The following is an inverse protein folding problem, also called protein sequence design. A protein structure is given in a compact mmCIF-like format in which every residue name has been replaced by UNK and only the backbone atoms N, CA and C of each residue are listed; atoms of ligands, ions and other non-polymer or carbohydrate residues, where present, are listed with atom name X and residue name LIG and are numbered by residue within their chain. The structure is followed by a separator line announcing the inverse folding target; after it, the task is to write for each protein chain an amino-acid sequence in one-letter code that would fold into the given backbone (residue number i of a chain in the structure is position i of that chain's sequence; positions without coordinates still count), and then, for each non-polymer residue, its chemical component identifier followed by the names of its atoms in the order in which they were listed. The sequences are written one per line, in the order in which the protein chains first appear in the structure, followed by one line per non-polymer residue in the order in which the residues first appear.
data_IF_262594230586
#
_entry.id   IF_262594230586
#
_cell.length_a   1.000
_cell.length_b   1.000
_cell.length_c   1.000
_cell.angle_alpha   90.00
_cell.angle_beta   90.00
_cell.angle_gamma   90.00
#
_symmetry.space_group_name_H-M   'P 1'
#
loop_
_entity.id
_entity.type
_entity.pdbx_description
1 polymer ?
#
# COMPACT_ATOMS: atom_id res chain seq x y z
N UNK A 1 14.94 0.29 7.18
CA UNK A 1 14.35 0.88 8.52
C UNK A 1 13.83 -0.44 9.20
N UNK A 2 12.69 -1.17 8.16
CA UNK A 2 12.36 -2.61 8.73
C UNK A 2 13.07 -3.65 9.43
N UNK A 3 14.12 -3.74 8.75
CA UNK A 3 15.09 -4.90 9.45
C UNK A 3 15.84 -4.25 10.53
N UNK A 4 15.51 -3.09 11.00
CA UNK A 4 16.38 -2.75 12.86
C UNK A 4 14.89 -2.43 13.38
N UNK A 5 13.70 -1.84 12.98
CA UNK A 5 12.67 -1.40 13.94
C UNK A 5 11.63 -1.87 13.49
N UNK A 6 10.29 -2.85 14.01
CA UNK A 6 8.91 -3.33 14.08
C UNK A 6 8.05 -2.17 13.48
N UNK A 7 8.01 -1.29 14.30
CA UNK A 7 7.09 0.04 13.92
C UNK A 7 7.57 0.53 12.68
N UNK A 8 8.92 0.86 12.16
CA UNK A 8 8.92 0.76 10.93
C UNK A 8 8.59 -0.02 9.39
N UNK A 9 8.91 -0.73 9.96
CA UNK A 9 7.97 -2.25 9.39
C UNK A 9 6.67 -2.71 9.10
N UNK A 10 6.35 -2.06 9.88
CA UNK A 10 4.37 -1.93 10.49
C UNK A 10 3.98 -0.68 9.58
N UNK A 11 4.55 0.83 9.58
CA UNK A 11 4.58 1.84 8.66
C UNK A 11 4.44 1.79 7.82
N UNK A 12 5.13 1.04 6.86
CA UNK A 12 5.41 0.63 5.28
C UNK A 12 4.21 -0.68 4.92
N UNK A 13 4.08 -1.60 5.63
CA UNK A 13 3.49 -2.66 5.69
C UNK A 13 2.07 -1.78 5.50
N UNK A 14 1.56 -1.09 6.42
CA UNK A 14 -0.02 -0.38 6.76
C UNK A 14 0.16 0.88 5.25
N UNK A 15 0.91 1.12 4.89
CA UNK A 15 0.95 2.39 3.65
C UNK A 15 0.48 1.35 2.31
N UNK A 16 1.23 0.26 2.27
CA UNK A 16 0.94 -0.83 0.73
C UNK A 16 -0.19 -1.58 1.13
N UNK A 17 -0.68 -2.56 2.19
CA UNK A 17 -1.49 -3.21 2.11
C UNK A 17 -2.68 -2.79 2.32
N UNK A 18 -2.93 -1.90 3.22
CA UNK A 18 -4.45 -1.32 3.16
C UNK A 18 -4.72 -0.45 2.14
N UNK A 19 -3.79 -0.11 1.23
CA UNK A 19 -3.59 1.16 -0.12
C UNK A 19 -3.93 -0.09 -0.84
N UNK A 20 -3.84 -1.02 -1.00
CA UNK A 20 -4.11 -2.00 -1.85
C UNK A 20 -5.37 -2.82 -2.16
N UNK A 21 -5.14 -3.04 -0.58
CA UNK A 21 -7.27 -3.39 -0.18
C UNK A 21 -8.19 -2.37 -0.38
N UNK A 22 -7.87 -0.94 -0.46
CA UNK A 22 -8.73 0.09 -0.61
C UNK A 22 -8.61 0.25 -2.07
N UNK A 23 -8.28 1.31 -2.61
CA UNK A 23 -8.15 1.98 -4.31
C UNK A 23 -7.03 0.82 -4.91
N UNK A 24 -6.32 -0.39 -4.36
CA UNK A 24 -5.80 -1.28 -5.33
C UNK A 24 -7.34 -1.70 -6.09
N UNK A 25 -7.72 -2.60 -5.29
CA UNK A 25 -8.84 -3.11 -5.90
C UNK A 25 -9.96 -2.85 -7.02
N UNK A 26 -10.05 -1.07 -7.41
CA UNK A 26 -10.49 -0.38 -8.45
C UNK A 26 -9.72 0.03 -9.21
N UNK A 27 -8.27 0.14 -9.34
CA UNK A 27 -7.67 0.13 -10.19
C UNK A 27 -7.14 -1.55 -11.02
N UNK A 28 -6.90 -2.38 -10.53
CA UNK A 28 -7.14 -3.54 -10.52
C UNK A 28 -8.03 -3.78 -11.68
N UNK A 29 -9.61 -3.99 -11.14
CA UNK A 29 -10.63 -3.66 -12.36
C UNK A 29 -10.43 -3.06 -13.72
N UNK A 30 -10.10 -1.88 -13.18
CA UNK A 30 -9.81 -0.75 -13.90
C UNK A 30 -8.47 -1.44 -15.63
N UNK A 31 -7.48 -2.01 -14.82
CA UNK A 31 -6.65 -2.58 -15.84
C UNK A 31 -7.22 -3.38 -16.62
N UNK A 32 -7.81 -4.15 -15.39
CA UNK A 32 -8.52 -5.66 -16.53
C UNK A 32 -9.32 -5.64 -17.49
N UNK A 33 -10.48 -4.20 -17.29
CA UNK A 33 -11.15 -3.73 -18.14
C UNK A 33 -10.46 -3.35 -19.60
N UNK A 34 -9.21 -2.49 -19.27
CA UNK A 34 -8.78 -1.75 -20.31
C UNK A 34 -8.30 -2.25 -20.80
N UNK A 35 -7.56 -3.34 -20.59
CA UNK A 35 -6.63 -4.73 -21.62
C UNK A 35 -6.91 -6.22 -21.62
N UNK A 36 -7.99 -6.03 -21.60
CA UNK A 36 -9.05 -7.28 -21.08
C UNK A 36 -7.98 -8.36 -21.04
N UNK A 37 -7.73 -8.40 -19.55
CA UNK A 37 -6.92 -9.27 -19.30
C UNK A 37 -8.11 -9.67 -17.65
N UNK A 38 -8.19 -11.17 -17.54
CA UNK A 38 -8.69 -11.78 -17.20
C UNK A 38 -8.54 -12.27 -15.80
N UNK A 39 -6.69 -12.75 -15.72
CA UNK A 39 -6.00 -12.91 -14.59
C UNK A 39 -4.26 -11.98 -15.01
N UNK A 40 -3.79 -13.04 -16.05
CA UNK A 40 -2.21 -12.88 -16.46
C UNK A 40 -2.40 -11.06 -16.59
N UNK A 41 -1.06 -10.41 -15.80
CA UNK A 41 -0.96 -9.20 -16.01
C UNK A 41 -1.92 -8.13 -15.11
N UNK A 42 -2.57 -8.60 -13.93
CA UNK A 42 -3.52 -7.88 -12.71
C UNK A 42 -3.16 -8.89 -11.51
N UNK A 43 -2.13 -9.85 -11.44
CA UNK A 43 -2.68 -10.91 -10.76
C UNK A 43 -1.74 -10.37 -9.02
N UNK A 44 -1.44 -8.49 -9.11
CA UNK A 44 -1.20 -8.07 -8.26
C UNK A 44 -2.00 -7.87 -7.51
N UNK A 45 -3.72 -7.34 -7.64
CA UNK A 45 -4.64 -7.19 -7.44
C UNK A 45 -5.40 -8.19 -7.15
N UNK A 46 -5.10 -8.96 -7.35
CA UNK A 46 -5.60 -10.39 -6.95
C UNK A 46 -5.63 -10.95 -5.65
N UNK A 47 -6.49 -10.43 -4.71
CA UNK A 47 -6.39 -11.49 -3.17
C UNK A 47 -7.19 -12.60 -3.15
N UNK A 48 -6.79 -13.83 -3.51
CA UNK A 48 -7.50 -14.92 -3.90
C UNK A 48 -7.65 -15.28 -2.28
N UNK A 49 -6.76 -15.24 -0.90
CA UNK A 49 -7.01 -15.74 0.07
C UNK A 49 -8.21 -15.04 1.20
N UNK A 50 -7.87 -13.64 0.94
CA UNK A 50 -9.06 -12.53 1.64
C UNK A 50 -10.36 -12.71 0.99
N UNK A 51 -11.19 -13.31 1.46
CA UNK A 51 -12.67 -13.61 1.41
C UNK A 51 -13.65 -12.39 1.80
N UNK A 52 -13.33 -11.48 2.64
CA UNK A 52 -13.77 -10.25 2.50
C UNK A 52 -12.86 -8.73 2.93
N UNK A 53 -12.27 -7.93 2.28
CA UNK A 53 -11.24 -7.07 2.04
C UNK A 53 -11.92 -6.09 2.85
N UNK A 54 -12.74 -5.59 3.48
CA UNK A 54 -13.43 -4.63 4.59
C UNK A 54 -13.12 -4.87 5.76
N UNK A 55 -13.55 -6.79 6.35
CA UNK A 55 -13.46 -7.12 7.59
C UNK A 55 -11.83 -7.06 7.28
N UNK A 56 -10.97 -7.65 6.39
CA UNK A 56 -9.78 -7.61 7.06
C UNK A 56 -9.09 -6.68 7.36
N UNK A 57 -9.37 -5.58 6.83
CA UNK A 57 -8.76 -3.77 6.64
C UNK A 57 -9.37 -3.52 8.67
N UNK A 58 -10.46 -4.03 8.97
CA UNK A 58 -11.02 -3.46 10.66
C UNK A 58 -10.38 -4.53 11.15
N UNK A 59 -9.80 -5.40 11.05
CA UNK A 59 -8.94 -6.79 12.04
C UNK A 59 -7.68 -6.08 11.65
N UNK A 60 -7.17 -5.60 10.54
CA UNK A 60 -5.97 -5.15 10.81
C UNK A 60 -5.78 -3.69 11.65
N UNK A 61 -7.11 -2.75 11.40
CA UNK A 61 -6.85 -1.44 12.41
C UNK A 61 -7.12 -1.77 14.01
N UNK A 62 -7.87 -3.10 13.96
CA UNK A 62 -8.03 -2.96 15.71
C UNK A 62 -6.44 -3.58 16.27
N UNK A 63 -5.73 -4.75 15.61
CA UNK A 63 -4.37 -5.06 16.62
C UNK A 63 -3.16 -3.85 15.81
N UNK A 64 -3.30 -3.07 15.29
CA UNK A 64 -2.74 -1.59 15.07
C UNK A 64 -2.88 -0.57 16.62
N UNK A 65 -4.10 -0.71 16.86
CA UNK A 65 -5.00 0.14 17.89
C UNK A 65 -4.55 -0.54 19.38
N UNK A 66 -4.93 -1.93 19.00
CA UNK A 66 -4.16 -3.08 20.47
C UNK A 66 -2.45 -3.20 20.98
N UNK A 67 -1.73 -2.47 19.59
CA UNK A 67 -0.74 -2.69 19.99
C UNK A 67 0.03 -1.83 20.84
N UNK A 68 1.04 -2.25 21.49
CA UNK A 68 1.81 -2.08 23.18
C UNK A 68 2.75 -0.39 22.69
N UNK A 69 1.99 0.16 22.20
CA UNK A 69 2.95 1.68 21.50
C UNK A 69 3.48 2.64 22.71
N UNK A 70 3.92 3.13 22.79
CA UNK A 70 4.19 4.13 23.80
C UNK A 70 4.20 5.54 22.80
N UNK A 71 3.50 7.09 23.72
CA UNK A 71 3.18 7.99 22.39
C UNK A 71 4.57 8.01 21.78
N UNK A 72 5.59 8.66 22.21
CA UNK A 72 7.02 8.42 20.93
C UNK A 72 6.55 7.27 20.19
N UNK A 73 6.41 6.07 20.46
CA UNK A 73 6.84 5.42 19.32
C UNK A 73 5.46 5.41 17.97
N UNK A 74 4.42 5.37 18.86
CA UNK A 74 3.05 6.60 18.26
C UNK A 74 3.56 7.45 17.01
N UNK A 75 4.07 8.38 17.28
CA UNK A 75 3.84 9.56 16.35
C UNK A 75 5.44 8.38 15.68
N UNK A 76 6.62 8.18 16.00
CA UNK A 76 7.49 7.66 15.25
C UNK A 76 7.15 7.16 13.72
N UNK A 77 6.15 5.94 14.04
CA UNK A 77 5.34 5.41 12.81
C UNK A 77 4.67 6.32 12.28
N UNK A 78 3.87 7.24 12.77
CA UNK A 78 2.92 8.26 12.33
C UNK A 78 3.97 8.80 11.26
N UNK A 79 5.17 9.31 11.85
CA UNK A 79 6.34 9.81 10.80
C UNK A 79 6.73 9.24 9.85
N UNK A 80 7.12 7.93 9.53
CA UNK A 80 7.58 7.27 9.35
C UNK A 80 5.83 6.68 7.82
N UNK A 81 5.28 6.42 8.44
CA UNK A 81 3.90 6.44 7.39
C UNK A 81 3.93 7.57 6.63
N UNK A 82 3.61 8.97 7.02
CA UNK A 82 4.13 9.80 6.36
C UNK A 82 5.21 9.72 5.12
N UNK A 83 6.09 8.98 5.61
CA UNK A 83 7.80 9.49 4.78
C UNK A 83 7.06 8.08 3.27
N UNK A 84 6.94 7.55 4.08
CA UNK A 84 6.22 6.26 3.18
C UNK A 84 5.39 6.45 2.01
N UNK A 85 4.36 7.45 2.21
CA UNK A 85 3.15 8.05 1.27
C UNK A 85 4.31 9.12 0.33
N UNK A 86 5.60 9.76 0.97
CA UNK A 86 6.44 10.54 0.12
C UNK A 86 6.79 9.46 -1.20
N UNK A 87 7.44 8.63 -0.72
CA UNK A 87 8.03 7.50 -1.79
C UNK A 87 7.33 7.21 -2.54
N UNK A 88 6.16 7.31 -2.23
CA UNK A 88 4.76 6.47 -3.64
C UNK A 88 4.64 7.63 -4.56
N UNK A 89 4.75 9.15 -3.70
CA UNK A 89 4.46 10.15 -4.46
C UNK A 89 5.50 10.75 -5.34
N UNK A 90 7.14 10.48 -5.17
CA UNK A 90 8.03 10.92 -5.38
C UNK A 90 8.14 9.56 -6.71
N UNK A 91 8.41 8.27 -6.67
CA UNK A 91 8.12 7.33 -7.61
C UNK A 91 6.65 7.30 -8.63
N UNK A 92 5.64 8.06 -8.67
CA UNK A 92 4.69 8.22 -9.45
C UNK A 92 5.53 9.25 -10.77
N UNK A 93 6.41 10.61 -9.55
CA UNK A 93 6.66 11.92 -10.43
C UNK A 93 7.63 11.16 -11.29
N UNK A 94 8.56 10.33 -10.85
CA UNK A 94 9.63 9.61 -11.54
C UNK A 94 9.35 9.01 -12.62
N UNK A 95 8.24 8.05 -12.47
CA UNK A 95 7.72 7.79 -13.78
C UNK A 95 7.06 8.32 -14.62
N UNK A 96 6.10 9.77 -13.97
CA UNK A 96 5.90 10.20 -15.26
C UNK A 96 6.68 11.05 -15.76
N UNK A 97 8.01 11.59 -15.56
CA UNK A 97 8.98 11.76 -16.09
C UNK A 97 9.86 10.82 -17.22
N UNK A 98 10.22 9.51 -16.81
CA UNK A 98 10.74 8.88 -17.54
C UNK A 98 10.30 8.80 -18.84
N UNK A 99 8.48 8.52 -18.54
CA UNK A 99 7.36 7.96 -19.60
C UNK A 99 7.53 9.59 -20.73
N UNK A 100 7.56 10.75 -20.23
CA UNK A 100 7.68 11.70 -21.25
C UNK A 100 8.98 11.84 -21.87
N UNK A 101 9.85 11.26 -21.66
CA UNK A 101 11.75 11.20 -21.66
C UNK A 101 11.34 10.29 -23.33
N UNK A 102 10.81 9.32 -22.50
CA UNK A 102 11.30 8.15 -23.76
C UNK A 102 9.62 8.52 -25.30
N UNK A 103 8.92 9.54 -24.78
CA UNK A 103 7.95 10.00 -25.78
C UNK A 103 8.60 10.83 -26.98
N UNK A 104 9.75 11.68 -26.48
CA UNK A 104 10.56 12.98 -27.08
C UNK A 104 11.46 12.42 -28.28
#
# INVERSE_FOLDING_TARGET
VGATWAGGFVAHHYTRYLGDLSGGLFIGKLMARRFGFETNGIGFYIFGDIADPKAFKDVYREQLDAAPWDEAEKQRVIDEVLLAYRFNTELFDDLARAKADAAA
#
